data_IF_333578714915
#
_entry.id   IF_333578714915
#
_cell.length_a   1.000
_cell.length_b   1.000
_cell.length_c   1.000
_cell.angle_alpha   90.00
_cell.angle_beta   90.00
_cell.angle_gamma   90.00
#
_symmetry.space_group_name_H-M   'P 1'
#
loop_
_entity.id
_entity.type
_entity.pdbx_description
1 polymer ?
2 non-polymer ?
3 non-polymer ?
4 non-polymer ?
5 water ?
#
# COMPACT_ATOMS: atom_id res chain seq x y z
N UNK A 5 -0.63 -13.34 20.10
CA UNK A 5 -0.21 -13.26 18.71
C UNK A 5 -0.06 -14.66 18.12
N UNK A 6 -1.20 -15.30 17.83
CA UNK A 6 -1.22 -16.61 17.20
C UNK A 6 -1.08 -16.42 15.70
N UNK A 7 0.06 -16.84 15.14
CA UNK A 7 0.37 -16.61 13.74
C UNK A 7 -0.05 -17.82 12.91
N UNK A 8 -0.56 -17.56 11.71
CA UNK A 8 -1.00 -18.62 10.82
C UNK A 8 -0.65 -18.24 9.39
N UNK A 9 -0.20 -19.22 8.62
CA UNK A 9 0.09 -19.02 7.20
C UNK A 9 -1.17 -19.33 6.41
N UNK A 10 -1.65 -18.35 5.65
CA UNK A 10 -2.87 -18.47 4.87
C UNK A 10 -2.63 -18.91 3.43
N UNK A 11 -1.45 -18.60 2.88
CA UNK A 11 -1.15 -18.93 1.49
C UNK A 11 0.37 -18.88 1.31
N UNK A 12 0.86 -19.71 0.40
CA UNK A 12 2.27 -19.81 0.05
C UNK A 12 2.41 -19.82 -1.47
N UNK A 13 3.65 -19.81 -1.94
CA UNK A 13 3.94 -19.84 -3.37
C UNK A 13 3.33 -18.62 -4.07
N UNK A 14 3.23 -17.50 -3.37
CA UNK A 14 2.83 -16.23 -3.97
C UNK A 14 4.06 -15.54 -4.53
N UNK A 15 3.88 -14.87 -5.68
CA UNK A 15 5.01 -14.29 -6.41
C UNK A 15 5.12 -12.81 -6.05
N UNK A 16 5.75 -12.56 -4.90
CA UNK A 16 5.93 -11.25 -4.28
C UNK A 16 4.57 -10.67 -3.93
N UNK A 17 3.91 -11.20 -2.90
CA UNK A 17 2.60 -10.66 -2.51
C UNK A 17 2.71 -9.24 -1.97
N UNK A 18 1.65 -8.47 -2.19
CA UNK A 18 1.56 -7.09 -1.72
C UNK A 18 0.08 -6.70 -1.76
N UNK A 19 -0.20 -5.45 -1.35
CA UNK A 19 -1.53 -4.86 -1.44
C UNK A 19 -2.66 -5.73 -0.99
N UNK A 20 -2.59 -6.29 0.22
CA UNK A 20 -3.73 -7.11 0.69
C UNK A 20 -4.94 -6.27 1.00
N UNK A 21 -6.12 -6.75 0.57
CA UNK A 21 -7.40 -6.13 0.91
C UNK A 21 -8.27 -7.23 1.51
N UNK A 22 -8.64 -7.07 2.78
CA UNK A 22 -9.29 -8.14 3.52
C UNK A 22 -10.79 -7.87 3.43
N UNK A 23 -11.50 -8.77 2.81
CA UNK A 23 -12.92 -8.62 2.55
C UNK A 23 -13.71 -8.90 3.83
N UNK A 24 -15.00 -8.54 3.86
CA UNK A 24 -15.80 -8.83 5.05
C UNK A 24 -15.86 -10.29 5.43
N UNK A 25 -15.81 -11.21 4.47
CA UNK A 25 -15.89 -12.63 4.75
C UNK A 25 -14.57 -13.24 5.14
N UNK A 26 -13.53 -12.43 5.22
CA UNK A 26 -12.19 -12.91 5.55
C UNK A 26 -11.40 -13.44 4.38
N UNK A 27 -11.96 -13.44 3.17
CA UNK A 27 -11.12 -13.65 2.01
C UNK A 27 -10.23 -12.43 1.78
N UNK A 28 -9.09 -12.64 1.11
CA UNK A 28 -8.12 -11.59 0.86
C UNK A 28 -7.89 -11.50 -0.63
N UNK A 29 -8.04 -10.31 -1.19
CA UNK A 29 -7.63 -10.02 -2.55
C UNK A 29 -6.31 -9.26 -2.45
N UNK A 30 -5.30 -9.71 -3.20
CA UNK A 30 -3.98 -9.10 -3.10
C UNK A 30 -3.29 -9.11 -4.45
N UNK A 31 -2.17 -8.38 -4.54
CA UNK A 31 -1.44 -8.35 -5.80
C UNK A 31 -0.24 -9.27 -5.64
N UNK A 32 0.15 -9.90 -6.74
CA UNK A 32 1.41 -10.62 -6.88
C UNK A 32 2.23 -9.82 -7.88
N UNK A 33 3.20 -9.03 -7.40
CA UNK A 33 3.88 -8.10 -8.28
C UNK A 33 4.62 -8.86 -9.37
N UNK A 34 5.32 -9.93 -8.99
CA UNK A 34 6.17 -10.66 -9.94
C UNK A 34 5.34 -11.48 -10.91
N UNK A 35 4.18 -11.98 -10.50
CA UNK A 35 3.30 -12.72 -11.42
C UNK A 35 2.31 -11.81 -12.15
N UNK A 36 2.32 -10.52 -11.86
CA UNK A 36 1.51 -9.51 -12.56
C UNK A 36 0.03 -9.88 -12.54
N UNK A 37 -0.48 -10.09 -11.33
CA UNK A 37 -1.87 -10.50 -11.25
C UNK A 37 -2.48 -10.09 -9.92
N UNK A 38 -3.80 -10.06 -9.91
CA UNK A 38 -4.61 -9.89 -8.70
C UNK A 38 -5.16 -11.27 -8.35
N UNK A 39 -4.97 -11.68 -7.10
CA UNK A 39 -5.28 -13.04 -6.64
C UNK A 39 -6.19 -12.99 -5.44
N UNK A 40 -7.12 -13.94 -5.37
CA UNK A 40 -8.05 -14.07 -4.26
C UNK A 40 -7.68 -15.30 -3.45
N UNK A 41 -7.50 -15.12 -2.15
CA UNK A 41 -7.16 -16.21 -1.23
C UNK A 41 -8.35 -16.40 -0.29
N UNK A 42 -8.87 -17.56 -0.25
CA UNK A 42 -10.04 -17.92 0.55
C UNK A 42 -9.62 -18.55 1.87
N UNK A 43 -10.46 -18.44 2.90
CA UNK A 43 -10.12 -19.07 4.19
C UNK A 43 -10.11 -20.59 4.16
N UNK A 44 -10.80 -21.23 3.21
CA UNK A 44 -10.70 -22.69 3.08
C UNK A 44 -9.40 -23.13 2.39
N UNK A 45 -8.45 -22.23 2.17
CA UNK A 45 -7.14 -22.54 1.62
C UNK A 45 -7.01 -22.29 0.12
N UNK A 46 -8.11 -22.39 -0.61
CA UNK A 46 -8.06 -22.25 -2.05
C UNK A 46 -7.64 -20.84 -2.47
N UNK A 47 -7.10 -20.75 -3.68
CA UNK A 47 -6.70 -19.48 -4.29
C UNK A 47 -7.23 -19.43 -5.72
N UNK A 48 -7.59 -18.23 -6.18
CA UNK A 48 -7.98 -18.06 -7.57
C UNK A 48 -7.39 -16.75 -8.09
N UNK A 49 -7.01 -16.75 -9.36
CA UNK A 49 -6.53 -15.54 -10.01
C UNK A 49 -7.75 -14.75 -10.44
N UNK A 50 -7.85 -13.52 -9.97
CA UNK A 50 -8.99 -12.66 -10.31
C UNK A 50 -8.74 -12.01 -11.67
N UNK A 51 -7.52 -11.52 -11.91
CA UNK A 51 -7.22 -10.79 -13.13
C UNK A 51 -5.73 -10.76 -13.34
N UNK A 52 -5.31 -10.74 -14.61
CA UNK A 52 -3.93 -10.44 -14.95
C UNK A 52 -3.82 -8.93 -15.11
N UNK A 53 -2.79 -8.35 -14.51
CA UNK A 53 -2.61 -6.91 -14.51
C UNK A 53 -1.18 -6.65 -15.00
N UNK A 54 -0.97 -6.47 -16.30
CA UNK A 54 0.41 -6.38 -16.80
C UNK A 54 1.19 -5.25 -16.18
N UNK A 55 2.48 -5.51 -15.93
CA UNK A 55 3.34 -4.49 -15.42
C UNK A 55 3.86 -4.79 -14.03
N UNK A 56 3.48 -3.93 -13.06
CA UNK A 56 3.85 -4.13 -11.68
C UNK A 56 2.78 -3.70 -10.71
N UNK A 57 1.67 -4.45 -10.68
CA UNK A 57 0.63 -4.18 -9.67
C UNK A 57 1.22 -4.24 -8.27
N UNK A 58 1.09 -3.14 -7.54
CA UNK A 58 1.85 -2.90 -6.31
C UNK A 58 1.00 -2.68 -5.07
N UNK A 59 -0.18 -2.10 -5.21
CA UNK A 59 -1.03 -1.84 -4.07
C UNK A 59 -2.46 -1.86 -4.57
N UNK A 60 -3.37 -2.10 -3.64
CA UNK A 60 -4.78 -2.27 -3.98
C UNK A 60 -5.70 -1.67 -2.92
N UNK A 61 -6.87 -1.20 -3.37
CA UNK A 61 -7.88 -0.73 -2.44
C UNK A 61 -9.24 -0.79 -3.11
N UNK A 62 -10.22 -1.28 -2.37
CA UNK A 62 -11.57 -1.35 -2.91
C UNK A 62 -12.18 0.04 -2.98
N UNK A 63 -12.83 0.31 -4.11
CA UNK A 63 -13.36 1.63 -4.37
C UNK A 63 -14.86 1.72 -4.22
N UNK A 64 -15.36 2.95 -4.29
CA UNK A 64 -16.80 3.19 -4.11
C UNK A 64 -17.65 2.55 -5.20
N UNK A 65 -17.07 2.26 -6.34
CA UNK A 65 -17.78 1.59 -7.40
C UNK A 65 -17.72 0.08 -7.25
N UNK A 66 -17.13 -0.42 -6.17
CA UNK A 66 -16.97 -1.84 -5.96
C UNK A 66 -15.89 -2.49 -6.81
N UNK A 67 -15.11 -1.71 -7.50
CA UNK A 67 -13.96 -2.23 -8.24
C UNK A 67 -12.70 -2.08 -7.39
N UNK A 68 -11.68 -2.86 -7.74
CA UNK A 68 -10.41 -2.83 -7.02
C UNK A 68 -9.46 -1.88 -7.73
N UNK A 69 -9.09 -0.79 -7.07
CA UNK A 69 -8.15 0.19 -7.61
C UNK A 69 -6.75 -0.31 -7.31
N UNK A 70 -5.84 -0.11 -8.27
CA UNK A 70 -4.48 -0.68 -8.27
C UNK A 70 -3.49 0.44 -8.54
N UNK A 71 -2.41 0.49 -7.76
CA UNK A 71 -1.21 1.22 -8.11
C UNK A 71 -0.35 0.29 -8.93
N UNK A 72 -0.05 0.67 -10.18
CA UNK A 72 0.79 -0.13 -11.05
C UNK A 72 2.12 0.61 -11.18
N UNK A 73 3.20 0.01 -10.69
CA UNK A 73 4.49 0.69 -10.74
C UNK A 73 5.21 0.53 -12.08
N UNK A 74 4.58 -0.15 -13.04
CA UNK A 74 5.10 -0.26 -14.38
C UNK A 74 6.04 -1.41 -14.60
N UNK A 75 6.42 -2.12 -13.54
CA UNK A 75 7.29 -3.27 -13.67
C UNK A 75 8.61 -3.06 -12.97
N UNK A 76 9.17 -4.13 -12.43
CA UNK A 76 10.50 -4.15 -11.85
C UNK A 76 11.38 -5.10 -12.64
N UNK A 77 12.65 -5.19 -12.25
CA UNK A 77 13.53 -6.23 -12.74
C UNK A 77 13.93 -7.18 -11.63
N UNK A 78 13.62 -8.47 -11.80
CA UNK A 78 13.78 -9.44 -10.72
C UNK A 78 15.05 -10.30 -10.82
N UNK A 86 13.90 -11.14 -5.65
CA UNK A 86 13.90 -9.77 -5.14
C UNK A 86 13.87 -8.75 -6.28
N UNK A 87 13.02 -7.73 -6.15
CA UNK A 87 12.91 -6.74 -7.23
C UNK A 87 14.13 -5.83 -7.29
N UNK A 88 14.30 -5.21 -8.46
CA UNK A 88 15.37 -4.27 -8.70
C UNK A 88 15.00 -3.24 -9.74
N UNK A 89 15.96 -2.44 -10.15
CA UNK A 89 15.71 -1.43 -11.19
C UNK A 89 15.24 -2.12 -12.46
N UNK A 90 14.16 -1.65 -13.08
CA UNK A 90 13.68 -2.31 -14.30
C UNK A 90 14.56 -1.94 -15.50
N UNK A 91 15.07 -2.97 -16.19
CA UNK A 91 15.69 -2.75 -17.48
C UNK A 91 14.67 -2.02 -18.34
N UNK A 92 15.10 -1.26 -19.35
CA UNK A 92 14.14 -0.45 -20.12
C UNK A 92 12.90 -1.22 -20.58
N UNK A 93 13.08 -2.43 -21.13
CA UNK A 93 11.97 -3.19 -21.70
C UNK A 93 11.00 -3.71 -20.64
N UNK A 94 11.44 -3.87 -19.40
CA UNK A 94 10.59 -4.39 -18.34
C UNK A 94 9.70 -3.33 -17.71
N UNK A 95 9.79 -2.07 -18.16
CA UNK A 95 9.03 -0.96 -17.60
C UNK A 95 8.07 -0.43 -18.67
N UNK A 96 6.78 -0.40 -18.35
CA UNK A 96 5.74 0.05 -19.29
C UNK A 96 5.07 1.35 -18.83
N UNK A 97 5.58 1.99 -17.79
CA UNK A 97 4.98 3.22 -17.31
C UNK A 97 4.08 3.00 -16.12
N UNK A 98 4.16 3.89 -15.14
CA UNK A 98 3.29 3.74 -13.98
C UNK A 98 1.91 4.23 -14.28
N UNK A 99 0.94 3.68 -13.54
CA UNK A 99 -0.44 4.10 -13.74
C UNK A 99 -1.31 3.79 -12.53
N UNK A 100 -2.50 4.37 -12.53
CA UNK A 100 -3.57 4.00 -11.62
C UNK A 100 -4.59 3.25 -12.46
N UNK A 101 -5.00 2.06 -12.01
CA UNK A 101 -5.91 1.18 -12.74
C UNK A 101 -7.02 0.71 -11.84
N UNK A 102 -8.01 0.05 -12.46
CA UNK A 102 -9.23 -0.41 -11.82
C UNK A 102 -9.55 -1.78 -12.40
N UNK A 103 -9.90 -2.71 -11.53
CA UNK A 103 -10.21 -4.08 -11.95
C UNK A 103 -11.63 -4.46 -11.50
N UNK A 104 -12.41 -4.98 -12.44
CA UNK A 104 -13.70 -5.57 -12.11
C UNK A 104 -13.49 -6.95 -11.48
N UNK A 105 -13.92 -7.11 -10.24
CA UNK A 105 -13.66 -8.34 -9.50
C UNK A 105 -14.54 -9.48 -9.95
N UNK A 106 -15.39 -9.26 -10.97
CA UNK A 106 -16.28 -10.27 -11.52
C UNK A 106 -15.92 -10.68 -12.94
N UNK A 107 -15.40 -9.76 -13.74
CA UNK A 107 -15.00 -10.07 -15.11
C UNK A 107 -13.50 -10.13 -15.30
N UNK A 108 -12.71 -9.51 -14.40
CA UNK A 108 -11.30 -9.37 -14.59
C UNK A 108 -10.89 -8.25 -15.52
N UNK A 109 -11.85 -7.47 -16.03
CA UNK A 109 -11.51 -6.37 -16.92
C UNK A 109 -10.66 -5.33 -16.20
N UNK A 110 -9.53 -4.98 -16.80
CA UNK A 110 -8.63 -3.97 -16.24
C UNK A 110 -8.72 -2.72 -17.12
N UNK A 111 -8.92 -1.57 -16.49
CA UNK A 111 -8.98 -0.29 -17.16
C UNK A 111 -7.93 0.63 -16.55
N UNK A 112 -7.16 1.29 -17.40
CA UNK A 112 -6.21 2.29 -16.95
C UNK A 112 -6.93 3.62 -16.82
N UNK A 113 -6.73 4.28 -15.67
CA UNK A 113 -7.40 5.54 -15.36
C UNK A 113 -6.49 6.75 -15.54
N UNK A 114 -5.30 6.71 -14.96
CA UNK A 114 -4.35 7.81 -15.05
C UNK A 114 -2.97 7.24 -15.31
N UNK A 115 -2.22 7.89 -16.20
CA UNK A 115 -0.82 7.55 -16.37
C UNK A 115 0.09 8.77 -16.25
N UNK A 116 -0.49 9.92 -15.91
CA UNK A 116 0.25 11.17 -15.82
C UNK A 116 -0.50 12.09 -14.87
N UNK A 117 0.21 13.07 -14.36
CA UNK A 117 -0.38 14.19 -13.63
C UNK A 117 0.14 15.47 -14.27
N UNK A 118 -0.76 16.29 -14.79
CA UNK A 118 -0.33 17.41 -15.61
C UNK A 118 0.48 16.88 -16.77
N UNK A 119 1.63 17.50 -17.02
CA UNK A 119 2.49 17.08 -18.12
C UNK A 119 3.55 16.09 -17.69
N UNK A 120 3.37 15.44 -16.54
CA UNK A 120 4.40 14.57 -15.97
C UNK A 120 3.89 13.13 -15.86
N UNK A 121 4.50 12.18 -16.56
CA UNK A 121 4.11 10.78 -16.36
C UNK A 121 4.30 10.33 -14.92
N UNK A 122 3.39 9.49 -14.45
CA UNK A 122 3.56 8.77 -13.19
C UNK A 122 4.69 7.75 -13.33
N UNK A 123 5.50 7.63 -12.26
CA UNK A 123 6.69 6.80 -12.39
C UNK A 123 6.44 5.42 -11.79
N UNK A 124 6.32 5.35 -10.47
CA UNK A 124 6.16 4.10 -9.79
C UNK A 124 5.12 4.13 -8.69
N UNK A 125 3.85 4.29 -9.06
CA UNK A 125 2.79 4.27 -8.05
C UNK A 125 2.88 3.03 -7.16
N UNK A 126 2.64 3.21 -5.86
CA UNK A 126 2.97 2.16 -4.90
C UNK A 126 1.81 1.70 -4.04
N UNK A 127 1.22 2.58 -3.24
CA UNK A 127 0.06 2.20 -2.45
C UNK A 127 -0.94 3.37 -2.40
N UNK A 128 -2.13 3.07 -1.85
CA UNK A 128 -3.26 4.00 -1.98
C UNK A 128 -4.29 3.77 -0.88
N UNK A 129 -5.13 4.80 -0.70
CA UNK A 129 -6.15 4.83 0.34
C UNK A 129 -7.23 5.81 -0.07
N UNK A 130 -8.50 5.38 0.09
CA UNK A 130 -9.63 6.24 -0.20
C UNK A 130 -10.04 7.03 1.03
N UNK A 131 -10.40 8.33 0.81
CA UNK A 131 -11.06 9.10 1.86
C UNK A 131 -12.58 8.85 1.77
N UNK A 132 -13.31 9.39 2.74
CA UNK A 132 -14.73 9.06 2.87
C UNK A 132 -15.59 9.66 1.76
N UNK A 133 -15.06 10.57 0.95
CA UNK A 133 -15.80 11.11 -0.18
C UNK A 133 -15.48 10.40 -1.49
N UNK A 134 -14.66 9.36 -1.44
CA UNK A 134 -14.28 8.65 -2.64
C UNK A 134 -13.05 9.19 -3.33
N UNK A 135 -12.41 10.23 -2.79
CA UNK A 135 -11.14 10.68 -3.32
C UNK A 135 -10.04 9.70 -2.96
N UNK A 136 -9.00 9.65 -3.79
CA UNK A 136 -8.00 8.58 -3.72
C UNK A 136 -6.60 9.16 -3.58
N UNK A 137 -5.96 8.85 -2.45
CA UNK A 137 -4.56 9.21 -2.21
C UNK A 137 -3.68 8.08 -2.67
N UNK A 138 -2.52 8.42 -3.27
CA UNK A 138 -1.58 7.36 -3.59
C UNK A 138 -0.17 7.91 -3.56
N UNK A 139 0.77 7.01 -3.32
CA UNK A 139 2.19 7.33 -3.31
C UNK A 139 2.82 6.92 -4.62
N UNK A 140 3.97 7.56 -4.89
CA UNK A 140 4.83 7.28 -6.02
C UNK A 140 6.20 7.04 -5.41
N UNK A 141 6.66 5.81 -5.50
CA UNK A 141 8.00 5.44 -5.06
C UNK A 141 9.08 5.91 -6.03
N UNK A 142 8.70 6.22 -7.26
CA UNK A 142 9.66 6.51 -8.32
C UNK A 142 10.30 5.24 -8.85
N UNK A 143 11.11 5.40 -9.92
CA UNK A 143 11.88 4.30 -10.46
C UNK A 143 13.37 4.55 -10.26
N UNK A 144 14.12 3.47 -10.08
CA UNK A 144 15.57 3.49 -10.11
C UNK A 144 16.05 3.24 -11.53
N UNK A 145 17.01 4.04 -11.98
CA UNK A 145 17.74 3.84 -13.20
C UNK A 145 19.21 3.59 -12.85
N UNK A 146 20.03 3.45 -13.87
CA UNK A 146 21.39 2.97 -13.66
C UNK A 146 22.14 3.84 -12.67
N UNK A 147 22.06 5.15 -12.83
CA UNK A 147 22.91 6.08 -12.09
C UNK A 147 22.09 7.15 -11.37
N UNK A 148 20.77 7.06 -11.38
CA UNK A 148 19.96 8.05 -10.69
C UNK A 148 18.63 7.41 -10.35
N UNK A 149 17.80 8.16 -9.65
CA UNK A 149 16.53 7.64 -9.16
C UNK A 149 15.54 8.79 -9.06
N UNK A 150 14.25 8.47 -9.23
CA UNK A 150 13.23 9.47 -9.04
C UNK A 150 13.06 9.84 -7.56
N UNK A 151 12.64 11.08 -7.34
CA UNK A 151 12.18 11.47 -6.01
C UNK A 151 10.80 10.86 -5.74
N UNK A 152 10.41 10.89 -4.49
CA UNK A 152 9.09 10.42 -4.09
C UNK A 152 8.02 11.49 -4.17
N UNK A 153 6.76 11.04 -4.15
CA UNK A 153 5.64 11.94 -4.32
C UNK A 153 4.38 11.29 -3.77
N UNK A 154 3.39 12.14 -3.54
CA UNK A 154 2.02 11.71 -3.21
C UNK A 154 1.05 12.57 -3.99
N UNK A 155 -0.03 11.91 -4.43
CA UNK A 155 -1.06 12.43 -5.32
C UNK A 155 -2.40 12.19 -4.66
N UNK A 156 -3.34 13.02 -5.07
CA UNK A 156 -4.75 12.84 -4.75
C UNK A 156 -5.60 12.98 -6.00
N UNK A 157 -6.44 11.98 -6.21
CA UNK A 157 -7.43 11.97 -7.28
C UNK A 157 -8.77 12.38 -6.68
N UNK A 158 -9.35 13.42 -7.25
CA UNK A 158 -10.60 14.00 -6.75
C UNK A 158 -11.74 12.98 -6.86
N UNK A 159 -12.71 13.07 -5.97
CA UNK A 159 -13.89 12.19 -6.07
C UNK A 159 -14.51 12.19 -7.45
N UNK A 160 -14.89 11.00 -7.91
CA UNK A 160 -15.40 10.85 -9.25
C UNK A 160 -14.33 10.57 -10.28
N UNK A 161 -13.05 10.64 -9.87
CA UNK A 161 -11.93 10.40 -10.77
C UNK A 161 -11.89 11.48 -11.87
N UNK A 162 -12.15 12.72 -11.46
CA UNK A 162 -12.24 13.84 -12.36
C UNK A 162 -10.89 14.49 -12.64
N UNK A 163 -10.04 14.58 -11.62
CA UNK A 163 -8.78 15.31 -11.72
C UNK A 163 -7.79 14.69 -10.76
N UNK A 164 -6.51 14.70 -11.16
CA UNK A 164 -5.40 14.22 -10.33
C UNK A 164 -4.55 15.43 -10.01
N UNK A 165 -4.11 15.52 -8.76
CA UNK A 165 -3.31 16.63 -8.27
C UNK A 165 -2.10 16.11 -7.53
N UNK A 166 -1.00 16.85 -7.64
CA UNK A 166 0.20 16.60 -6.86
C UNK A 166 0.05 17.31 -5.51
N UNK A 167 0.19 16.54 -4.44
CA UNK A 167 0.12 17.10 -3.10
C UNK A 167 1.46 17.15 -2.37
N UNK A 168 2.32 16.17 -2.57
CA UNK A 168 3.67 16.13 -2.01
C UNK A 168 4.65 15.77 -3.12
N UNK A 169 5.81 16.43 -3.13
CA UNK A 169 6.80 16.10 -4.16
C UNK A 169 8.17 16.47 -3.66
N UNK A 170 9.12 15.57 -3.88
CA UNK A 170 10.51 15.85 -3.61
C UNK A 170 11.04 15.26 -2.34
N UNK A 171 10.33 14.31 -1.76
CA UNK A 171 10.88 13.51 -0.67
C UNK A 171 11.72 12.37 -1.27
N UNK A 172 12.37 11.57 -0.42
CA UNK A 172 12.87 10.29 -0.91
C UNK A 172 11.66 9.40 -1.23
N UNK A 173 11.87 8.25 -1.87
CA UNK A 173 10.71 7.44 -2.30
C UNK A 173 9.68 7.16 -1.20
N UNK A 174 8.40 7.35 -1.55
CA UNK A 174 7.28 7.15 -0.64
C UNK A 174 6.53 5.87 -1.00
N UNK A 175 6.03 5.21 0.03
CA UNK A 175 5.59 3.83 -0.06
C UNK A 175 4.24 3.70 0.63
N UNK A 176 4.20 3.35 1.90
CA UNK A 176 2.92 3.24 2.55
C UNK A 176 2.21 4.57 2.66
N UNK A 177 0.87 4.52 2.66
CA UNK A 177 0.07 5.73 2.84
C UNK A 177 -1.22 5.37 3.59
N UNK A 178 -1.61 6.25 4.51
CA UNK A 178 -2.89 6.09 5.16
C UNK A 178 -3.43 7.40 5.67
N UNK A 179 -4.69 7.33 6.14
CA UNK A 179 -5.34 8.46 6.77
C UNK A 179 -5.55 8.23 8.27
N UNK A 180 -5.49 9.31 9.04
CA UNK A 180 -5.93 9.23 10.42
C UNK A 180 -7.43 8.88 10.51
N UNK A 181 -7.88 8.42 11.68
CA UNK A 181 -9.31 8.12 11.83
C UNK A 181 -10.21 9.28 11.42
N UNK A 182 -9.88 10.51 11.84
CA UNK A 182 -10.66 11.69 11.48
C UNK A 182 -10.34 12.20 10.09
N UNK A 183 -9.38 11.59 9.40
CA UNK A 183 -8.97 11.91 8.04
C UNK A 183 -8.48 13.35 7.89
N UNK A 184 -8.04 13.97 9.00
CA UNK A 184 -7.43 15.29 8.97
C UNK A 184 -5.91 15.23 8.81
N UNK A 185 -5.34 14.04 8.78
CA UNK A 185 -3.90 13.83 8.61
C UNK A 185 -3.66 12.68 7.66
N UNK A 186 -2.75 12.85 6.70
CA UNK A 186 -2.31 11.81 5.82
C UNK A 186 -0.90 11.42 6.24
N UNK A 187 -0.64 10.14 6.27
CA UNK A 187 0.67 9.59 6.58
C UNK A 187 1.28 8.95 5.35
N UNK A 188 2.61 9.11 5.19
CA UNK A 188 3.32 8.51 4.08
C UNK A 188 4.63 8.00 4.64
N UNK A 189 4.96 6.76 4.34
CA UNK A 189 6.21 6.15 4.78
C UNK A 189 7.31 6.38 3.74
N UNK A 190 8.45 6.86 4.20
CA UNK A 190 9.59 7.12 3.34
C UNK A 190 10.53 5.92 3.44
N UNK A 191 10.69 5.21 2.33
CA UNK A 191 11.27 3.87 2.39
C UNK A 191 12.73 3.84 2.89
N UNK A 192 13.70 4.48 2.24
CA UNK A 192 15.10 4.21 2.61
C UNK A 192 15.49 4.75 3.97
N UNK A 193 14.79 5.74 4.48
CA UNK A 193 15.14 6.38 5.73
C UNK A 193 14.40 5.77 6.93
N UNK A 194 13.41 4.93 6.69
CA UNK A 194 12.63 4.45 7.82
C UNK A 194 11.97 5.57 8.60
N UNK A 195 11.49 6.60 7.89
CA UNK A 195 10.80 7.73 8.49
C UNK A 195 9.33 7.69 8.09
N UNK A 196 8.46 7.96 9.06
CA UNK A 196 7.04 8.14 8.80
C UNK A 196 6.73 9.63 8.81
N UNK A 197 6.15 10.12 7.71
CA UNK A 197 5.87 11.54 7.53
C UNK A 197 4.38 11.77 7.77
N UNK A 198 4.04 12.89 8.40
CA UNK A 198 2.65 13.26 8.63
C UNK A 198 2.36 14.59 7.94
N UNK A 199 1.21 14.65 7.24
CA UNK A 199 0.82 15.83 6.49
C UNK A 199 -0.55 16.27 6.97
N UNK A 200 -0.66 17.49 7.45
CA UNK A 200 -1.96 18.03 7.84
C UNK A 200 -2.79 18.34 6.61
N UNK A 201 -4.08 18.07 6.69
CA UNK A 201 -4.99 18.37 5.58
C UNK A 201 -5.90 19.51 6.00
N UNK A 202 -5.97 20.55 5.18
CA UNK A 202 -6.92 21.63 5.41
C UNK A 202 -8.32 21.22 5.02
N UNK A 203 -8.45 20.21 4.18
CA UNK A 203 -9.71 19.65 3.73
C UNK A 203 -9.44 18.41 2.90
N UNK A 204 -10.47 17.66 2.52
CA UNK A 204 -10.24 16.45 1.73
C UNK A 204 -9.34 16.75 0.53
N UNK A 205 -8.30 15.93 0.38
CA UNK A 205 -7.40 15.99 -0.76
C UNK A 205 -6.39 17.11 -0.78
N UNK A 206 -6.22 17.87 0.30
CA UNK A 206 -5.45 19.11 0.26
C UNK A 206 -4.51 19.19 1.45
N UNK A 207 -3.21 19.10 1.19
CA UNK A 207 -2.24 19.25 2.26
C UNK A 207 -2.04 20.73 2.52
N UNK A 208 -2.00 21.13 3.80
CA UNK A 208 -1.52 22.47 4.16
C UNK A 208 -0.10 22.43 4.72
N UNK A 209 0.77 23.39 4.41
CA UNK A 209 2.14 23.34 4.98
C UNK A 209 2.16 23.47 6.51
N UNK A 218 6.16 20.45 3.35
CA UNK A 218 4.70 20.47 3.50
C UNK A 218 4.23 19.64 4.70
N UNK A 219 5.12 18.78 5.20
CA UNK A 219 4.79 17.95 6.35
C UNK A 219 6.01 17.75 7.22
N UNK A 220 5.93 16.81 8.17
CA UNK A 220 7.11 16.55 8.98
C UNK A 220 7.26 15.06 9.27
N UNK A 221 8.49 14.61 9.48
CA UNK A 221 8.75 13.24 9.95
C UNK A 221 8.48 13.16 11.44
N UNK A 222 7.57 12.29 11.83
CA UNK A 222 7.25 12.16 13.24
C UNK A 222 8.00 10.99 13.88
N UNK A 223 8.55 10.08 13.09
CA UNK A 223 9.29 8.96 13.65
C UNK A 223 10.39 8.58 12.67
N UNK A 224 11.60 8.40 13.15
CA UNK A 224 12.64 7.85 12.32
C UNK A 224 13.32 6.72 13.07
N UNK A 225 13.29 5.53 12.48
CA UNK A 225 13.82 4.36 13.14
C UNK A 225 15.33 4.45 13.06
N UNK A 226 15.97 3.78 13.98
CA UNK A 226 17.41 3.78 13.99
C UNK A 226 17.97 2.66 13.15
N UNK A 227 19.30 2.60 13.12
CA UNK A 227 19.91 1.41 12.59
C UNK A 227 19.79 1.36 11.08
N UNK A 228 19.52 0.17 10.56
CA UNK A 228 19.44 -0.08 9.12
C UNK A 228 18.09 -0.74 8.97
N UNK A 229 17.09 0.11 8.85
CA UNK A 229 15.68 -0.30 8.77
C UNK A 229 15.00 0.57 7.72
N UNK A 230 14.10 -0.02 6.93
CA UNK A 230 13.47 0.69 5.84
C UNK A 230 11.99 0.39 5.95
N UNK A 231 11.17 1.28 5.41
CA UNK A 231 9.72 1.16 5.52
C UNK A 231 9.10 0.76 4.21
N UNK A 232 8.00 -0.03 4.28
CA UNK A 232 7.23 -0.36 3.09
C UNK A 232 5.83 0.19 3.32
N UNK A 233 4.82 -0.64 3.21
CA UNK A 233 3.42 -0.20 3.32
C UNK A 233 2.88 -0.22 4.75
N UNK A 234 1.65 0.27 4.92
CA UNK A 234 1.15 0.51 6.28
C UNK A 234 -0.36 0.36 6.37
N UNK A 235 -0.86 0.30 7.62
CA UNK A 235 -2.30 0.32 7.90
C UNK A 235 -2.47 1.04 9.24
N UNK A 236 -3.54 1.76 9.36
CA UNK A 236 -3.81 2.58 10.53
C UNK A 236 -4.76 1.82 11.43
N UNK A 237 -4.57 1.96 12.75
CA UNK A 237 -5.45 1.40 13.77
C UNK A 237 -6.56 2.38 14.16
N UNK A 238 -7.67 1.84 14.70
CA UNK A 238 -8.74 2.70 15.18
C UNK A 238 -8.24 3.68 16.21
N UNK A 239 -7.18 3.30 16.94
CA UNK A 239 -6.59 4.18 17.95
C UNK A 239 -5.88 5.37 17.33
N UNK A 240 -5.58 5.31 16.04
CA UNK A 240 -4.77 6.32 15.39
C UNK A 240 -3.33 5.89 15.18
N UNK A 241 -2.91 4.79 15.80
CA UNK A 241 -1.55 4.31 15.58
C UNK A 241 -1.38 3.87 14.13
N UNK A 242 -0.16 4.04 13.62
CA UNK A 242 0.19 3.68 12.25
C UNK A 242 1.10 2.47 12.33
N UNK A 243 0.71 1.40 11.66
CA UNK A 243 1.41 0.12 11.69
C UNK A 243 2.15 -0.03 10.36
N UNK A 244 3.49 0.04 10.40
CA UNK A 244 4.25 0.11 9.16
C UNK A 244 5.11 -1.14 9.01
N UNK A 245 5.00 -1.79 7.85
CA UNK A 245 5.83 -2.91 7.48
C UNK A 245 7.26 -2.43 7.39
N UNK A 246 8.15 -3.12 8.07
CA UNK A 246 9.54 -2.70 8.25
C UNK A 246 10.47 -3.74 7.63
N UNK A 247 11.18 -3.30 6.59
CA UNK A 247 12.13 -4.12 5.87
C UNK A 247 13.45 -4.15 6.62
N UNK A 248 14.25 -5.19 6.33
CA UNK A 248 15.58 -5.45 6.88
C UNK A 248 15.42 -6.06 8.27
N UNK A 249 14.76 -5.34 9.18
CA UNK A 249 14.55 -5.92 10.51
C UNK A 249 13.34 -6.87 10.58
N UNK A 250 12.44 -6.81 9.60
CA UNK A 250 11.38 -7.81 9.47
C UNK A 250 10.34 -7.74 10.57
N UNK A 251 9.56 -6.67 10.61
CA UNK A 251 8.61 -6.51 11.70
C UNK A 251 7.54 -5.54 11.25
N UNK A 252 6.55 -5.35 12.12
CA UNK A 252 5.58 -4.27 11.99
C UNK A 252 5.93 -3.23 13.04
N UNK A 253 6.22 -2.00 12.62
CA UNK A 253 6.51 -0.92 13.56
C UNK A 253 5.22 -0.16 13.85
N UNK A 254 4.82 -0.13 15.11
CA UNK A 254 3.59 0.55 15.50
C UNK A 254 3.98 1.92 16.05
N UNK A 255 3.52 2.97 15.37
CA UNK A 255 3.90 4.35 15.66
C UNK A 255 2.66 5.11 16.13
N UNK A 256 2.78 5.78 17.28
CA UNK A 256 1.68 6.56 17.81
C UNK A 256 1.50 7.85 17.01
N UNK A 257 0.33 8.46 17.05
CA UNK A 257 0.13 9.73 16.33
C UNK A 257 1.17 10.78 16.66
N UNK A 258 1.69 10.80 17.88
CA UNK A 258 2.73 11.74 18.28
C UNK A 258 4.13 11.26 17.91
N UNK A 259 4.24 10.15 17.18
CA UNK A 259 5.52 9.68 16.70
C UNK A 259 6.22 8.69 17.59
N UNK A 260 5.70 8.39 18.77
CA UNK A 260 6.33 7.41 19.63
C UNK A 260 6.28 6.04 18.99
N UNK A 261 7.42 5.34 19.03
CA UNK A 261 7.50 3.96 18.62
C UNK A 261 6.89 3.11 19.74
N UNK A 262 5.67 2.62 19.51
CA UNK A 262 4.96 1.86 20.53
C UNK A 262 5.54 0.46 20.66
N UNK A 263 5.83 -0.20 19.53
CA UNK A 263 6.31 -1.58 19.57
C UNK A 263 6.70 -2.04 18.18
N UNK A 264 7.48 -3.11 18.13
CA UNK A 264 7.90 -3.72 16.87
C UNK A 264 7.59 -5.21 16.97
N UNK A 265 6.72 -5.68 16.08
CA UNK A 265 6.22 -7.06 16.11
C UNK A 265 6.98 -7.84 15.04
N UNK A 266 7.82 -8.80 15.41
CA UNK A 266 8.58 -9.53 14.40
C UNK A 266 7.68 -10.44 13.59
N UNK A 267 8.03 -10.61 12.33
CA UNK A 267 7.23 -11.39 11.39
C UNK A 267 7.97 -12.58 10.82
N UNK A 268 9.28 -12.63 10.95
CA UNK A 268 10.07 -13.72 10.44
C UNK A 268 10.60 -13.55 9.04
N UNK A 269 10.33 -12.41 8.40
CA UNK A 269 10.77 -12.19 7.03
C UNK A 269 11.35 -10.79 6.92
N UNK A 270 12.60 -10.70 6.48
CA UNK A 270 13.22 -9.39 6.31
C UNK A 270 12.49 -8.56 5.27
N UNK A 271 11.78 -9.19 4.32
CA UNK A 271 11.04 -8.47 3.29
C UNK A 271 9.53 -8.49 3.61
N UNK A 272 9.17 -7.98 4.79
CA UNK A 272 7.78 -7.74 5.17
C UNK A 272 7.30 -6.44 4.52
N UNK A 273 6.19 -6.51 3.77
CA UNK A 273 5.89 -5.39 2.87
C UNK A 273 4.57 -4.68 3.18
N UNK A 274 3.58 -5.37 3.74
CA UNK A 274 2.30 -4.70 3.93
C UNK A 274 1.51 -5.40 5.04
N UNK A 275 0.48 -4.70 5.48
CA UNK A 275 -0.40 -5.15 6.56
C UNK A 275 -1.76 -4.54 6.29
N UNK A 276 -2.79 -5.31 6.60
CA UNK A 276 -4.18 -4.88 6.50
C UNK A 276 -4.98 -5.56 7.61
N UNK A 277 -6.01 -4.88 8.10
CA UNK A 277 -6.81 -5.42 9.19
C UNK A 277 -8.15 -6.01 8.73
N UNK A 278 -8.50 -7.09 9.35
CA UNK A 278 -9.79 -7.68 9.05
C UNK A 278 -10.20 -8.63 10.14
N UNK A 279 -11.22 -9.43 9.82
CA UNK A 279 -11.74 -10.38 10.79
C UNK A 279 -12.65 -9.73 11.81
N UNK A 280 -13.09 -10.50 12.81
CA UNK A 280 -13.95 -9.92 13.85
C UNK A 280 -13.29 -8.73 14.55
N UNK A 281 -14.04 -7.64 14.63
CA UNK A 281 -13.61 -6.38 15.23
C UNK A 281 -12.38 -5.79 14.55
N UNK A 282 -12.02 -6.26 13.35
CA UNK A 282 -10.80 -5.83 12.65
C UNK A 282 -9.57 -6.04 13.53
N UNK A 283 -9.59 -7.12 14.30
CA UNK A 283 -8.49 -7.41 15.21
C UNK A 283 -7.60 -8.55 14.71
N UNK A 284 -7.65 -8.85 13.43
CA UNK A 284 -6.67 -9.73 12.80
C UNK A 284 -5.84 -8.94 11.80
N UNK A 285 -4.51 -9.06 11.92
CA UNK A 285 -3.60 -8.44 10.96
C UNK A 285 -3.23 -9.44 9.88
N UNK A 286 -3.39 -9.05 8.63
CA UNK A 286 -3.04 -9.84 7.46
C UNK A 286 -1.81 -9.19 6.84
N UNK A 287 -0.73 -9.96 6.77
CA UNK A 287 0.59 -9.40 6.46
C UNK A 287 1.18 -10.15 5.28
N UNK A 288 1.79 -9.41 4.35
CA UNK A 288 2.47 -10.01 3.21
C UNK A 288 3.97 -10.17 3.52
N UNK A 289 4.44 -11.41 3.51
CA UNK A 289 5.88 -11.74 3.67
C UNK A 289 6.39 -12.00 2.26
N UNK A 290 6.88 -10.96 1.61
CA UNK A 290 7.15 -11.03 0.19
C UNK A 290 8.46 -11.75 -0.12
N UNK A 291 9.28 -11.99 0.89
CA UNK A 291 10.46 -12.82 0.74
C UNK A 291 10.10 -14.28 0.68
N UNK A 292 9.27 -14.71 1.64
CA UNK A 292 8.85 -16.10 1.72
C UNK A 292 7.70 -16.41 0.77
N UNK A 293 7.13 -15.39 0.13
CA UNK A 293 6.00 -15.61 -0.75
C UNK A 293 4.75 -16.03 0.00
N UNK A 294 4.53 -15.45 1.18
CA UNK A 294 3.43 -15.88 2.03
C UNK A 294 2.49 -14.74 2.38
N UNK A 295 1.24 -15.11 2.57
CA UNK A 295 0.29 -14.27 3.25
C UNK A 295 0.06 -14.89 4.63
N UNK A 296 0.15 -14.09 5.69
CA UNK A 296 -0.07 -14.66 7.03
C UNK A 296 -1.13 -13.82 7.75
N UNK A 297 -1.68 -14.39 8.81
CA UNK A 297 -2.59 -13.70 9.70
C UNK A 297 -2.01 -13.76 11.11
N UNK A 298 -2.31 -12.74 11.90
CA UNK A 298 -1.79 -12.61 13.26
C UNK A 298 -2.85 -11.91 14.11
N UNK A 299 -3.07 -12.42 15.31
CA UNK A 299 -3.93 -11.71 16.25
C UNK A 299 -3.32 -10.36 16.59
N UNK A 300 -4.16 -9.33 16.65
CA UNK A 300 -3.72 -7.97 16.93
C UNK A 300 -4.40 -7.49 18.20
N UNK A 301 -3.65 -6.83 19.07
CA UNK A 301 -4.22 -6.48 20.38
C UNK A 301 -5.27 -5.39 20.29
N UNK A 302 -5.23 -4.56 19.24
CA UNK A 302 -6.13 -3.42 19.10
C UNK A 302 -6.77 -3.48 17.71
N UNK A 303 -7.96 -2.94 17.55
CA UNK A 303 -8.63 -3.07 16.26
C UNK A 303 -8.12 -2.09 15.22
N UNK A 304 -8.20 -2.52 13.96
CA UNK A 304 -7.79 -1.67 12.88
C UNK A 304 -8.81 -0.60 12.58
N UNK A 305 -8.37 0.43 11.87
CA UNK A 305 -9.27 1.46 11.39
C UNK A 305 -10.07 0.94 10.20
N UNK A 306 -11.41 0.97 10.26
CA UNK A 306 -12.17 0.56 9.09
C UNK A 306 -11.85 1.40 7.87
N UNK A 307 -11.64 0.73 6.74
CA UNK A 307 -11.36 1.44 5.51
C UNK A 307 -12.66 1.87 4.84
N UNK A 308 -12.64 3.04 4.22
CA UNK A 308 -13.82 3.47 3.48
C UNK A 308 -14.12 2.53 2.31
N UNK A 309 -15.40 2.26 2.11
CA UNK A 309 -15.90 1.44 1.00
C UNK A 309 -15.48 0.00 1.10
N UNK A 310 -14.92 -0.42 2.23
CA UNK A 310 -14.59 -1.81 2.51
C UNK A 310 -15.23 -2.26 3.82
N UNK A 311 -14.98 -1.49 4.87
CA UNK A 311 -15.38 -1.84 6.22
C UNK A 311 -16.46 -0.93 6.78
N UNK A 312 -16.70 0.22 6.16
CA UNK A 312 -17.70 1.16 6.64
C UNK A 312 -18.19 2.03 5.49
#
# INVERSE_FOLDING_TARGET
SAIASNVRVLATDLAFPEGPVVMPDGSVVLVEIRAQQLTRVWPDGRKEVVAKVPGGPNGAALGPDGKMYICNNGGFGWFPSRGTMMPGAPAPHEYIGGSIQRVDLQSGEVETLFDKCGEHPLKGPNDLVFDKHGGLWFTDLGKRRARDMDVGAAYYIKPGMTEITEQVFGTLPLNGIGLSPDEATMYAAETPTGRLWAFDLSGPGEVKPRDVIYRGEKGKPICGLGGYQMFDSLAVEASGNVCVATLVSGCISVIAPDGTLVEQVPTGDRVTTNIAFGGPDLKTAYITLSGKGELIAMDWSRPGLPLNFLNK
#
